data_IF_013102469380
#
_entry.id   IF_013102469380
#
_cell.length_a   1.000
_cell.length_b   1.000
_cell.length_c   1.000
_cell.angle_alpha   90.00
_cell.angle_beta   90.00
_cell.angle_gamma   90.00
#
_symmetry.space_group_name_H-M   'P 1'
#
loop_
_entity.id
_entity.type
_entity.pdbx_description
1 polymer ?
#
# COMPACT_ATOMS: atom_id res chain seq x y z
N UNK A 1 -33.06 2.65 -31.49
CA UNK A 1 -31.23 1.91 -31.73
C UNK A 1 -30.41 3.17 -32.08
N UNK A 2 -29.75 3.07 -30.74
CA UNK A 2 -28.86 4.26 -30.79
C UNK A 2 -27.74 3.79 -30.51
N UNK A 3 -26.67 3.70 -31.63
CA UNK A 3 -25.41 3.34 -31.43
C UNK A 3 -24.54 4.22 -30.89
N UNK A 4 -24.13 4.00 -29.39
CA UNK A 4 -22.95 5.38 -28.81
C UNK A 4 -21.87 4.63 -29.53
N UNK A 5 -21.24 5.35 -29.99
CA UNK A 5 -19.65 5.09 -30.45
C UNK A 5 -18.88 4.64 -29.29
N UNK A 6 -18.35 3.89 -28.73
CA UNK A 6 -17.22 4.02 -27.75
C UNK A 6 -15.90 4.44 -28.06
N UNK A 7 -15.79 5.77 -27.80
CA UNK A 7 -14.85 6.13 -27.98
C UNK A 7 -13.58 5.89 -26.98
N UNK A 8 -12.71 4.55 -27.51
CA UNK A 8 -11.41 4.27 -27.09
C UNK A 8 -10.83 5.22 -26.54
N UNK A 9 -11.05 5.26 -24.90
CA UNK A 9 -9.89 6.04 -24.35
C UNK A 9 -8.12 5.81 -24.57
N UNK A 10 -7.29 6.82 -25.25
CA UNK A 10 -6.15 6.09 -24.98
C UNK A 10 -5.82 6.29 -23.69
N UNK A 11 -4.72 4.97 -23.81
CA UNK A 11 -4.67 4.95 -22.00
C UNK A 11 -3.20 5.81 -21.98
N UNK A 12 -3.65 7.10 -21.80
CA UNK A 12 -2.35 8.10 -21.67
C UNK A 12 -0.91 7.21 -20.92
N UNK A 13 0.13 7.11 -21.30
CA UNK A 13 1.80 6.23 -20.84
C UNK A 13 1.95 7.57 -19.53
N UNK A 14 1.79 7.13 -18.56
CA UNK A 14 2.56 7.01 -17.48
C UNK A 14 4.40 7.73 -17.81
N UNK A 15 4.51 8.56 -17.40
CA UNK A 15 6.08 8.68 -17.93
C UNK A 15 6.85 8.30 -16.40
N UNK A 16 7.20 7.50 -16.16
CA UNK A 16 7.90 7.12 -15.08
C UNK A 16 9.43 7.11 -15.11
N UNK A 17 9.89 8.12 -13.65
CA UNK A 17 11.74 8.32 -14.00
C UNK A 17 12.19 6.77 -13.87
N UNK A 18 13.98 6.81 -13.94
CA UNK A 18 14.23 5.92 -13.91
C UNK A 18 13.84 4.98 -12.24
N UNK A 19 14.06 4.03 -12.47
CA UNK A 19 14.10 2.86 -11.37
C UNK A 19 15.32 3.44 -10.45
N UNK A 20 16.55 3.43 -10.48
CA UNK A 20 17.83 3.64 -10.00
C UNK A 20 17.64 5.44 -9.32
N UNK A 21 17.47 6.00 -10.09
CA UNK A 21 16.90 7.57 -9.90
C UNK A 21 15.71 7.70 -8.64
N UNK A 22 15.10 7.31 -8.76
CA UNK A 22 13.44 7.31 -7.81
C UNK A 22 14.22 6.57 -6.72
N UNK A 23 15.01 5.04 -6.32
CA UNK A 23 15.28 4.34 -5.69
C UNK A 23 16.44 5.05 -4.75
N UNK A 24 17.34 5.47 -5.17
CA UNK A 24 18.27 6.39 -4.35
C UNK A 24 17.81 7.71 -3.56
N UNK A 25 17.09 8.02 -4.59
CA UNK A 25 16.15 9.28 -3.63
C UNK A 25 15.35 8.58 -2.24
N UNK A 26 14.59 7.88 -2.83
CA UNK A 26 13.60 7.16 -2.13
C UNK A 26 14.38 6.56 -0.36
N UNK A 27 15.75 6.32 -0.95
CA UNK A 27 16.37 5.48 0.45
C UNK A 27 16.52 6.78 1.18
N UNK A 28 17.24 7.89 0.88
CA UNK A 28 17.54 9.09 1.42
C UNK A 28 16.30 9.57 2.02
N UNK A 29 14.87 9.84 1.59
CA UNK A 29 13.69 10.01 2.46
C UNK A 29 13.40 9.19 3.28
N UNK A 30 13.50 8.05 3.22
CA UNK A 30 13.17 7.05 3.73
C UNK A 30 14.28 7.21 5.51
N UNK A 31 15.26 7.35 5.18
CA UNK A 31 16.54 7.75 6.19
C UNK A 31 16.24 9.15 7.06
N UNK A 32 16.08 10.30 6.26
CA UNK A 32 15.14 11.62 6.82
C UNK A 32 14.20 10.89 7.73
N UNK A 33 13.12 10.25 7.17
CA UNK A 33 11.51 10.05 8.27
C UNK A 33 11.99 9.47 9.66
N UNK A 34 13.04 8.17 9.03
CA UNK A 34 13.45 7.29 10.54
C UNK A 34 14.42 8.15 11.49
N UNK A 35 15.05 9.25 11.02
CA UNK A 35 15.80 10.19 12.07
C UNK A 35 14.69 11.37 12.67
N UNK A 36 13.55 11.47 11.55
CA UNK A 36 12.83 12.56 12.27
C UNK A 36 12.21 12.56 13.75
N UNK A 37 12.18 13.38 14.56
CA UNK A 37 11.71 13.27 16.13
C UNK A 37 10.59 13.05 16.14
N UNK A 38 9.28 12.73 15.11
CA UNK A 38 7.53 12.05 15.69
C UNK A 38 8.51 10.45 14.78
N UNK A 39 8.93 10.04 14.66
CA UNK A 39 9.56 8.82 14.04
C UNK A 39 8.64 7.62 14.92
N UNK A 40 9.12 7.64 15.76
CA UNK A 40 9.19 6.61 17.43
C UNK A 40 7.44 6.54 17.70
N UNK A 41 7.14 7.67 17.79
CA UNK A 41 5.81 8.04 17.56
C UNK A 41 4.84 7.47 16.23
N UNK A 42 5.16 7.33 15.09
CA UNK A 42 4.39 7.65 14.04
C UNK A 42 4.83 5.91 14.44
N UNK A 43 5.28 4.95 14.26
CA UNK A 43 5.70 3.71 14.64
C UNK A 43 4.46 3.01 15.77
N UNK A 44 4.73 3.60 17.20
CA UNK A 44 3.92 3.31 18.00
C UNK A 44 2.64 3.56 17.68
N UNK A 45 2.52 4.43 17.17
CA UNK A 45 0.83 4.41 16.81
C UNK A 45 -0.36 4.19 15.93
N UNK A 46 1.02 3.60 14.87
CA UNK A 46 0.46 2.73 13.40
C UNK A 46 0.68 1.28 14.21
N UNK A 47 1.21 1.17 15.09
CA UNK A 47 1.31 -0.40 15.14
C UNK A 47 0.26 -0.63 16.78
N UNK A 48 -0.25 0.40 17.35
CA UNK A 48 -1.71 0.12 18.17
C UNK A 48 -2.50 0.05 17.33
N UNK A 49 -3.91 -0.45 18.17
CA UNK A 49 -4.79 -1.09 17.36
C UNK A 49 -5.19 -2.16 16.61
N UNK A 50 -5.13 -3.28 17.86
CA UNK A 50 -5.24 -4.61 17.33
C UNK A 50 -7.00 -5.00 16.95
N UNK A 51 -7.66 -3.98 17.15
CA UNK A 51 -9.30 -4.95 17.15
C UNK A 51 -10.16 -4.08 16.26
N UNK A 52 -9.40 -3.04 15.59
CA UNK A 52 -10.27 -1.91 14.15
C UNK A 52 -10.09 -2.00 12.93
N UNK A 53 -8.78 -2.33 12.61
CA UNK A 53 -7.78 -1.82 11.28
C UNK A 53 -7.81 -3.14 10.32
N UNK A 54 -8.24 -4.21 10.70
CA UNK A 54 -7.92 -4.72 9.12
C UNK A 54 -9.06 -5.28 8.29
N UNK A 55 -8.99 -5.17 7.04
CA UNK A 55 -9.78 -5.05 6.40
C UNK A 55 -10.12 -6.63 5.86
N UNK A 56 -11.15 -7.03 5.28
CA UNK A 56 -11.30 -8.54 5.15
C UNK A 56 -10.09 -8.47 3.54
N UNK A 57 -9.48 -7.82 3.03
CA UNK A 57 -9.10 -7.90 1.72
C UNK A 57 -7.27 -7.96 1.83
N UNK A 58 -6.53 -7.06 2.42
CA UNK A 58 -5.13 -6.70 2.79
C UNK A 58 -4.71 -7.90 3.41
N UNK A 59 -4.52 -7.76 4.60
CA UNK A 59 -3.61 -8.40 5.86
C UNK A 59 -4.10 -9.52 5.84
N UNK A 60 -5.46 -10.14 5.84
CA UNK A 60 -5.70 -11.53 6.01
C UNK A 60 -5.35 -12.49 4.59
N UNK A 61 -4.69 -11.87 3.33
CA UNK A 61 -3.56 -12.43 2.42
C UNK A 61 -2.63 -12.81 3.06
N UNK A 62 -2.10 -12.83 4.54
CA UNK A 62 -0.39 -13.19 5.01
C UNK A 62 -1.16 -14.51 5.34
N UNK A 63 -0.69 -15.71 4.81
CA UNK A 63 -0.53 -16.53 5.44
C UNK A 63 -0.22 -17.37 7.08
N UNK A 64 -1.07 -17.71 7.16
CA UNK A 64 -1.27 -17.27 8.89
C UNK A 64 -0.74 -16.30 9.57
N UNK A 65 -1.43 -15.09 9.27
CA UNK A 65 -1.27 -13.86 9.76
C UNK A 65 -1.94 -13.39 11.60
N UNK A 66 -0.57 -12.75 11.51
CA UNK A 66 -0.31 -12.64 12.86
C UNK A 66 -0.33 -10.79 13.40
N UNK A 67 -1.04 -10.16 13.74
CA UNK A 67 -0.51 -9.27 13.62
C UNK A 67 0.68 -8.37 14.34
N UNK A 68 0.73 -9.16 15.72
CA UNK A 68 1.74 -9.19 16.47
C UNK A 68 3.19 -9.53 16.03
N UNK A 69 3.10 -10.30 15.48
CA UNK A 69 4.37 -10.86 14.60
C UNK A 69 4.94 -9.86 13.32
N UNK A 70 3.45 -9.98 12.20
CA UNK A 70 3.96 -9.44 11.36
C UNK A 70 4.18 -7.80 10.81
N UNK A 71 2.96 -7.24 12.09
CA UNK A 71 2.73 -5.81 11.92
C UNK A 71 4.09 -5.22 11.51
N UNK A 72 5.31 -5.26 12.83
CA UNK A 72 6.48 -4.48 12.69
C UNK A 72 7.24 -4.64 11.22
N UNK A 73 7.04 -6.01 10.81
CA UNK A 73 7.73 -6.10 9.32
C UNK A 73 6.98 -5.46 8.46
N UNK A 74 5.46 -5.54 8.50
CA UNK A 74 4.61 -4.72 7.38
C UNK A 74 4.87 -2.66 7.51
N UNK A 75 5.15 -2.45 8.71
CA UNK A 75 5.47 -1.18 8.65
C UNK A 75 6.88 -0.43 7.94
N UNK A 76 8.04 -1.79 8.20
CA UNK A 76 8.97 -1.16 7.45
C UNK A 76 8.79 -1.25 5.66
N UNK A 77 7.83 -1.98 5.34
CA UNK A 77 7.35 -2.39 4.20
C UNK A 77 6.49 -0.72 3.40
N UNK A 78 5.60 -0.64 4.32
CA UNK A 78 4.44 0.55 4.06
C UNK A 78 5.08 1.79 4.24
N UNK A 79 6.40 1.95 5.21
CA UNK A 79 7.22 3.25 5.20
C UNK A 79 8.12 3.51 3.65
N UNK A 80 8.55 2.13 3.63
CA UNK A 80 9.39 2.29 2.23
C UNK A 80 8.41 2.63 1.20
N UNK A 81 7.54 2.37 0.84
CA UNK A 81 6.20 2.37 -0.12
C UNK A 81 6.17 3.87 0.07
N UNK A 82 5.62 4.20 0.83
CA UNK A 82 5.74 6.00 1.13
C UNK A 82 6.86 6.86 1.04
N UNK A 83 7.92 6.30 1.14
CA UNK A 83 9.44 6.80 0.81
C UNK A 83 9.53 6.47 -0.93
N UNK A 84 8.91 5.28 -1.75
CA UNK A 84 9.20 5.22 -2.79
C UNK A 84 8.11 6.24 -3.46
N UNK A 85 7.18 6.18 -3.37
CA UNK A 85 5.62 6.89 -3.58
C UNK A 85 6.07 8.64 -3.55
N UNK A 86 6.53 9.67 -2.74
CA UNK A 86 7.22 10.44 -2.14
C UNK A 86 8.69 10.62 -3.28
N UNK A 87 9.27 10.05 -3.44
CA UNK A 87 10.66 10.06 -4.15
C UNK A 87 10.25 10.37 -5.98
N UNK A 88 9.13 9.36 -6.24
CA UNK A 88 8.43 9.56 -7.75
C UNK A 88 7.48 10.81 -8.25
N UNK A 89 7.30 11.28 -7.00
CA UNK A 89 6.47 12.52 -7.03
C UNK A 89 7.12 13.78 -7.35
N UNK A 90 8.57 14.08 -6.06
CA UNK A 90 9.41 14.49 -6.23
C UNK A 90 10.09 14.98 -7.51
N UNK A 91 10.10 13.80 -8.62
CA UNK A 91 10.72 13.89 -9.38
C UNK A 91 9.69 13.82 -10.92
N UNK A 92 8.58 13.89 -10.84
CA UNK A 92 7.76 14.12 -12.07
C UNK A 92 6.60 15.36 -11.71
N UNK A 93 6.35 15.52 -9.96
CA UNK A 93 5.34 16.16 -9.75
C UNK A 93 3.69 15.46 -10.39
N UNK A 94 3.76 14.23 -10.46
CA UNK A 94 2.44 13.29 -11.29
C UNK A 94 2.58 12.58 -10.04
N UNK A 95 0.97 12.36 -9.43
CA UNK A 95 0.33 11.79 -8.22
C UNK A 95 0.10 10.46 -8.90
N UNK A 96 -0.19 10.56 -10.34
CA UNK A 96 -0.57 8.90 -11.35
C UNK A 96 0.45 8.52 -10.97
N UNK A 97 1.67 8.85 -11.72
CA UNK A 97 3.17 8.37 -11.49
C UNK A 97 3.38 7.68 -10.13
N UNK A 98 3.34 8.73 -9.34
CA UNK A 98 3.80 8.46 -7.67
C UNK A 98 2.60 7.58 -7.15
N UNK A 99 1.45 7.28 -8.25
CA UNK A 99 0.70 6.01 -7.00
C UNK A 99 1.11 4.59 -7.64
N UNK A 100 2.10 4.51 -6.98
CA UNK A 100 2.79 2.96 -7.44
C UNK A 100 1.79 2.17 -7.23
N UNK A 101 1.91 0.85 -8.54
CA UNK A 101 1.21 -0.66 -7.60
C UNK A 101 2.28 -1.28 -6.56
N UNK A 102 1.05 -1.60 -5.67
CA UNK A 102 1.56 -2.00 -4.04
C UNK A 102 0.96 -3.60 -4.10
N UNK A 103 1.51 -4.24 -3.45
CA UNK A 103 0.39 -5.42 -2.96
C UNK A 103 -0.34 -5.27 -1.50
N UNK A 104 -1.41 -5.71 -1.58
CA UNK A 104 -2.71 -5.52 -1.12
C UNK A 104 -2.29 -5.47 0.98
N UNK A 105 -1.51 -6.25 0.84
CA UNK A 105 -1.05 -6.06 2.82
C UNK A 105 0.11 -5.47 3.06
N UNK A 106 0.65 -5.06 2.05
CA UNK A 106 1.12 -3.41 2.07
C UNK A 106 0.71 -2.23 2.07
N UNK A 107 0.03 -2.05 1.18
CA UNK A 107 -1.17 -1.26 1.02
C UNK A 107 -1.83 -0.77 2.04
N UNK A 108 -2.71 -1.79 2.64
CA UNK A 108 -3.37 -2.08 4.24
C UNK A 108 -2.12 -1.20 5.27
N UNK A 109 -1.07 -1.63 5.53
CA UNK A 109 -0.16 -0.83 6.13
C UNK A 109 0.38 0.86 5.72
N UNK A 110 0.00 1.19 4.67
CA UNK A 110 -0.25 2.13 4.30
C UNK A 110 -1.13 3.28 4.22
N UNK A 111 -2.50 2.64 4.37
CA UNK A 111 -3.47 2.89 5.31
C UNK A 111 -3.65 3.55 6.36
N UNK A 112 -3.04 2.13 7.25
CA UNK A 112 -2.90 2.45 8.45
C UNK A 112 -1.41 3.63 9.01
N UNK A 113 -0.33 4.04 8.22
CA UNK A 113 0.47 4.74 8.01
C UNK A 113 -0.32 6.26 8.07
N UNK A 114 -1.19 6.96 6.65
CA UNK A 114 -1.77 7.84 6.43
C UNK A 114 -3.20 8.41 7.67
N UNK A 115 -3.64 7.20 8.23
CA UNK A 115 -4.39 7.44 9.01
C UNK A 115 -3.56 8.15 10.37
N UNK A 116 -2.18 8.26 10.81
CA UNK A 116 -1.90 9.03 11.50
C UNK A 116 -1.74 10.52 11.04
N UNK A 117 -2.69 11.08 10.17
CA UNK A 117 -2.77 12.51 9.55
C UNK A 117 -1.97 13.43 9.98
N UNK A 118 -2.16 13.68 11.74
CA UNK A 118 -1.25 14.81 12.44
C UNK A 118 -0.02 14.82 12.66
N UNK A 119 0.38 13.49 12.61
CA UNK A 119 1.94 13.21 13.10
C UNK A 119 2.71 13.23 11.13
N UNK A 120 2.02 12.79 10.16
CA UNK A 120 2.84 12.78 9.07
C UNK A 120 2.64 14.12 8.28
N UNK A 121 1.24 15.04 8.88
CA UNK A 121 1.62 16.17 8.51
C UNK A 121 2.82 17.41 8.95
N UNK A 122 3.22 16.81 10.14
CA UNK A 122 4.23 17.62 10.99
C UNK A 122 5.54 17.34 9.81
N UNK A 123 5.66 16.02 9.81
CA UNK A 123 6.79 14.73 9.14
C UNK A 123 6.67 15.53 7.55
N UNK A 124 6.01 15.78 6.47
CA UNK A 124 5.62 16.56 5.31
C UNK A 124 6.08 17.51 5.22
N UNK A 125 5.86 18.47 6.53
CA UNK A 125 6.07 20.04 6.66
C UNK A 125 7.24 19.84 7.03
N UNK A 126 8.51 19.56 7.90
CA UNK A 126 8.92 19.47 8.31
C UNK A 126 10.14 19.31 7.32
N UNK A 127 10.00 18.11 6.09
CA UNK A 127 11.00 17.07 5.38
C UNK A 127 10.66 18.07 4.29
N UNK A 128 9.62 19.19 4.03
CA UNK A 128 9.38 19.56 2.61
C UNK A 128 8.76 18.16 2.01
N UNK A 129 8.52 17.13 2.39
CA UNK A 129 7.59 15.92 1.74
C UNK A 129 5.85 15.81 1.26
N UNK A 130 5.58 15.47 0.18
CA UNK A 130 4.43 15.16 0.09
C UNK A 130 4.17 13.81 -0.13
N UNK A 131 3.52 12.99 0.90
CA UNK A 131 3.20 11.77 0.91
C UNK A 131 2.05 11.37 0.07
N UNK A 132 2.07 10.66 -1.41
CA UNK A 132 0.48 10.21 -1.96
C UNK A 132 0.46 9.27 -1.46
N UNK A 133 -1.02 9.25 -1.65
CA UNK A 133 -1.91 7.94 -1.59
C UNK A 133 -3.15 8.26 -2.29
N UNK A 134 -3.35 7.69 -3.14
CA UNK A 134 -4.96 8.11 -4.17
C UNK A 134 -5.45 6.95 -4.28
N UNK A 135 -6.79 6.48 -3.32
CA UNK A 135 -7.80 5.48 -3.38
C UNK A 135 -8.78 5.36 -4.64
N UNK A 136 -8.69 6.45 -5.42
CA UNK A 136 -9.33 6.15 -6.98
C UNK A 136 -8.19 6.30 -8.01
N UNK A 137 -6.91 6.20 -7.81
CA UNK A 137 -5.49 5.74 -8.46
C UNK A 137 -5.43 4.18 -8.18
N UNK A 138 -5.95 4.15 -6.66
CA UNK A 138 -5.16 2.19 -6.72
C UNK A 138 -5.62 1.41 -7.24
N UNK A 139 -5.04 1.00 -7.48
CA UNK A 139 -5.05 -0.22 -8.52
C UNK A 139 -4.15 -1.85 -7.72
N UNK A 140 -5.16 -2.69 -7.67
CA UNK A 140 -4.39 -4.12 -7.36
C UNK A 140 -3.90 -5.07 -8.44
N UNK A 141 -3.12 -4.31 -9.24
CA UNK A 141 -2.71 -4.86 -10.19
C UNK A 141 -0.93 -4.98 -10.23
N UNK A 142 0.01 -5.07 -8.77
CA UNK A 142 0.57 -4.86 -8.24
C UNK A 142 1.34 -6.44 -8.77
N UNK A 143 2.52 -6.67 -9.78
CA UNK A 143 2.78 -8.21 -10.11
C UNK A 143 4.60 -7.94 -9.51
N UNK A 144 4.65 -9.09 -10.00
CA UNK A 144 6.12 -9.08 -9.09
C UNK A 144 7.69 -9.18 -10.55
N UNK A 145 8.35 -8.57 -10.17
CA UNK A 145 9.59 -7.67 -11.02
C UNK A 145 9.09 -6.41 -11.79
N UNK A 146 7.98 -5.88 -11.21
CA UNK A 146 7.40 -4.77 -11.68
C UNK A 146 8.51 -3.47 -11.65
N UNK A 147 7.88 -2.46 -11.83
CA UNK A 147 8.61 -1.14 -11.76
C UNK A 147 8.83 -0.82 -9.94
N UNK A 148 7.79 -0.95 -9.18
CA UNK A 148 7.77 -0.93 -7.60
C UNK A 148 9.04 -1.92 -6.72
N UNK A 149 9.23 -3.13 -7.65
CA UNK A 149 10.17 -3.85 -6.74
C UNK A 149 12.00 -3.47 -8.01
N UNK A 150 11.50 -2.88 -8.69
CA UNK A 150 13.19 -2.03 -9.25
C UNK A 150 13.52 -1.17 -8.81
N UNK A 151 12.43 -0.19 -7.93
CA UNK A 151 13.01 0.85 -7.58
C UNK A 151 13.32 0.49 -5.90
N UNK A 152 12.72 -0.25 -5.36
CA UNK A 152 12.76 -1.26 -4.00
C UNK A 152 14.41 -1.77 -4.55
N UNK A 153 14.88 -2.86 -5.38
CA UNK A 153 16.35 -2.60 -5.40
C UNK A 153 16.75 -1.87 -5.62
N UNK A 154 16.78 -0.81 -6.26
CA UNK A 154 17.57 0.33 -6.67
C UNK A 154 17.91 1.21 -5.23
N UNK A 155 16.92 1.07 -4.37
CA UNK A 155 17.19 1.58 -3.07
C UNK A 155 18.43 1.11 -2.43
N UNK A 156 18.82 -0.10 -2.41
CA UNK A 156 19.49 -0.82 -2.21
C UNK A 156 18.93 -1.52 -0.93
N UNK A 157 17.51 -1.68 -0.64
CA UNK A 157 16.38 -2.49 -0.01
C UNK A 157 16.94 -4.09 -0.20
N UNK A 158 17.59 -4.45 -0.86
CA UNK A 158 17.57 -5.98 -1.14
C UNK A 158 16.31 -6.73 -2.16
N UNK A 159 15.78 -7.93 -1.50
CA UNK A 159 14.65 -8.17 -2.39
C UNK A 159 13.49 -8.20 -1.80
N UNK A 160 12.56 -7.73 -1.82
CA UNK A 160 10.83 -7.54 -1.18
C UNK A 160 10.69 -8.85 -1.03
N UNK A 161 10.54 -8.78 0.49
CA UNK A 161 10.06 -10.12 1.23
C UNK A 161 8.84 -10.54 0.67
N UNK A 162 8.70 -11.90 0.04
CA UNK A 162 7.14 -12.53 -1.00
C UNK A 162 6.48 -12.66 0.11
N UNK A 163 6.67 -12.68 1.25
CA UNK A 163 5.47 -13.14 2.31
C UNK A 163 4.14 -11.86 2.64
N UNK A 164 4.64 -10.82 2.23
CA UNK A 164 3.63 -9.09 2.39
C UNK A 164 3.73 -8.80 1.04
N UNK A 165 4.56 -8.91 -0.25
CA UNK A 165 4.23 -8.93 -1.81
C UNK A 165 4.00 -9.65 -2.51
N UNK A 166 2.32 -9.81 -2.19
CA UNK A 166 1.80 -10.79 -3.48
C UNK A 166 1.51 -10.44 -4.87
N UNK A 167 2.13 -10.92 -5.70
CA UNK A 167 1.60 -10.41 -7.06
C UNK A 167 -0.18 -10.71 -7.27
N UNK A 168 -0.57 -9.93 -8.37
CA UNK A 168 -2.10 -9.75 -8.91
C UNK A 168 -2.48 -11.18 -8.49
N UNK A 169 -2.04 -12.43 -9.33
CA UNK A 169 -2.82 -13.70 -9.59
C UNK A 169 -2.91 -14.38 -7.86
N UNK A 170 -1.52 -14.31 -7.12
CA UNK A 170 -2.06 -14.93 -5.85
C UNK A 170 -2.84 -14.24 -5.04
N UNK A 171 -2.62 -12.67 -5.23
CA UNK A 171 -3.40 -12.25 -4.46
C UNK A 171 -5.02 -12.43 -4.51
N UNK A 172 -5.02 -12.73 -6.08
CA UNK A 172 -6.65 -13.08 -6.59
C UNK A 172 -6.99 -15.09 -6.03
N UNK A 173 -6.05 -15.09 -5.95
CA UNK A 173 -6.46 -16.54 -5.58
C UNK A 173 -6.78 -16.71 -4.23
N UNK A 174 -5.59 -16.04 -3.18
CA UNK A 174 -5.71 -16.34 -2.00
C UNK A 174 -7.54 -15.12 -1.16
N UNK A 175 -7.66 -14.06 -1.94
CA UNK A 175 -9.07 -13.47 -2.11
C UNK A 175 -10.26 -14.71 -2.37
N UNK A 176 -9.83 -15.32 -2.95
CA UNK A 176 -11.06 -16.25 -3.72
C UNK A 176 -11.30 -17.14 -2.52
N UNK A 177 -10.66 -18.51 -1.95
CA UNK A 177 -10.56 -18.89 -0.56
C UNK A 177 -10.87 -18.33 0.44
N UNK A 178 -10.05 -17.30 0.90
CA UNK A 178 -10.95 -16.06 1.97
C UNK A 178 -12.60 -16.02 1.79
N UNK A 179 -12.75 -15.51 0.63
CA UNK A 179 -14.29 -15.16 0.30
C UNK A 179 -14.96 -16.15 0.61
N UNK A 180 -14.82 -18.15 0.06
CA UNK A 180 -15.36 -19.05 0.59
C UNK A 180 -15.59 -19.00 2.03
N UNK A 181 -14.90 -18.56 3.06
CA UNK A 181 -14.22 -18.51 3.85
C UNK A 181 -15.76 -17.76 4.61
N UNK A 182 -15.35 -16.31 4.74
CA UNK A 182 -16.15 -15.43 4.93
C UNK A 182 -17.95 -15.51 4.27
N UNK A 183 -18.18 -15.84 3.45
CA UNK A 183 -19.64 -16.33 2.66
C UNK A 183 -19.80 -17.31 3.59
N UNK A 184 -19.50 -18.30 4.29
CA UNK A 184 -20.01 -19.45 4.86
C UNK A 184 -20.11 -18.80 6.11
N UNK A 185 -19.83 -17.56 6.74
CA UNK A 185 -20.24 -17.16 8.38
C UNK A 185 -21.32 -15.92 7.99
N UNK A 186 -21.84 -16.24 6.62
CA UNK A 186 -22.61 -14.84 6.30
C UNK A 186 -21.64 -13.19 6.13
N UNK A 187 -20.86 -13.46 5.77
CA UNK A 187 -20.03 -12.02 5.49
C UNK A 187 -19.92 -12.09 3.91
N UNK A 188 -20.10 -11.09 3.48
CA UNK A 188 -20.67 -11.24 2.06
C UNK A 188 -19.76 -10.18 1.17
N UNK A 189 -19.54 -10.01 -0.47
CA UNK A 189 -18.86 -9.08 -0.56
C UNK A 189 -17.26 -8.72 -0.24
N UNK A 190 -16.35 -9.27 0.29
CA UNK A 190 -15.24 -9.15 0.77
C UNK A 190 -15.37 -8.03 2.35
N UNK A 191 -16.63 -8.16 3.15
CA UNK A 191 -16.81 -7.88 4.33
C UNK A 191 -17.77 -5.93 4.03
N UNK A 192 -18.44 -5.99 2.71
CA UNK A 192 -18.98 -4.92 2.19
C UNK A 192 -20.64 -4.91 2.62
N UNK A 193 -20.80 -6.41 3.08
CA UNK A 193 -22.30 -6.78 3.74
C UNK A 193 -22.20 -7.64 4.63
N UNK A 194 -23.17 -8.18 5.45
CA UNK A 194 -23.04 -9.17 6.08
C UNK A 194 -25.03 -9.52 6.63
N UNK A 195 -25.15 -11.06 6.30
CA UNK A 195 -26.70 -11.65 6.96
C UNK A 195 -26.53 -11.49 8.60
N UNK A 196 -25.40 -10.99 9.57
CA UNK A 196 -26.05 -11.32 10.51
C UNK A 196 -26.57 -10.05 11.30
N UNK A 197 -27.85 -10.81 12.25
CA UNK A 197 -28.88 -10.42 12.72
C UNK A 197 -28.14 -9.61 14.13
N UNK A 198 -27.42 -10.18 14.80
CA UNK A 198 -26.66 -10.05 16.15
C UNK A 198 -27.34 -10.68 17.22
N UNK A 199 -28.59 -11.09 16.77
CA UNK A 199 -29.50 -11.03 18.01
C UNK A 199 -30.12 -10.66 18.79
N UNK A 200 -30.88 -10.72 20.10
CA UNK A 200 -30.46 -10.07 21.32
C UNK A 200 -29.65 -10.47 21.92
#
# INVERSE_FOLDING_TARGET
MNHETAGSAATATVDLPSPHTAGERAAVILDLIQEHPEFNRLRASTLKYPTCWATFTGYPLIAEWDLDADGPNLFVEGLRTMAMKAAVFELTRDERAAELLVSAPVDEMVHALTAQFTILSRIQNDLALVFIHSTDAERFDYDVDGYTDQVYRAAGWGELPRRYWLGKAETKRRLDILFEHYESIGVQAGGRAHFLTFGR
#
